data_IF_545726149059
#
_entry.id   IF_545726149059
#
_cell.length_a   1.000
_cell.length_b   1.000
_cell.length_c   1.000
_cell.angle_alpha   90.00
_cell.angle_beta   90.00
_cell.angle_gamma   90.00
#
_symmetry.space_group_name_H-M   'P 1'
#
loop_
_entity.id
_entity.type
_entity.pdbx_description
1 polymer ?
#
# COMPACT_ATOMS: atom_id res chain seq x y z
N UNK A 1 -43.38 -4.77 -10.76
CA UNK A 1 -42.13 -5.28 -11.70
C UNK A 1 -40.91 -5.51 -10.98
N UNK A 2 -40.75 -6.86 -10.85
CA UNK A 2 -39.58 -7.18 -9.62
C UNK A 2 -38.18 -7.16 -10.79
N UNK A 3 -37.30 -6.45 -10.00
CA UNK A 3 -35.75 -6.40 -10.70
C UNK A 3 -34.82 -7.85 -10.32
N UNK A 4 -34.08 -8.53 -11.23
CA UNK A 4 -34.04 -9.83 -10.66
C UNK A 4 -32.29 -9.46 -10.01
N UNK A 5 -32.73 -9.79 -8.46
CA UNK A 5 -31.59 -9.61 -7.34
C UNK A 5 -30.13 -10.01 -8.75
N UNK A 6 -29.40 -8.96 -8.90
CA UNK A 6 -27.84 -9.68 -8.71
C UNK A 6 -27.55 -10.09 -8.05
N UNK A 7 -26.98 -11.61 -7.87
CA UNK A 7 -26.65 -12.71 -7.19
C UNK A 7 -26.22 -12.06 -6.39
N UNK A 8 -26.36 -12.52 -5.32
CA UNK A 8 -25.64 -11.92 -3.83
C UNK A 8 -24.28 -12.13 -4.12
N UNK A 9 -23.85 -13.92 -4.67
CA UNK A 9 -22.57 -14.16 -4.78
C UNK A 9 -21.75 -13.08 -5.59
N UNK A 10 -22.83 -12.33 -6.76
CA UNK A 10 -22.03 -11.10 -7.58
C UNK A 10 -22.13 -10.01 -6.90
N UNK A 11 -22.79 -9.61 -6.02
CA UNK A 11 -22.47 -8.51 -4.94
C UNK A 11 -21.63 -8.45 -3.95
N UNK A 12 -21.64 -9.78 -3.33
CA UNK A 12 -20.09 -10.11 -2.68
C UNK A 12 -18.77 -10.12 -2.87
N UNK A 13 -18.96 -10.39 -4.02
CA UNK A 13 -17.66 -10.45 -5.36
C UNK A 13 -17.24 -9.08 -5.41
N UNK A 14 -17.73 -8.15 -5.84
CA UNK A 14 -17.77 -7.04 -5.99
C UNK A 14 -17.22 -5.95 -5.05
N UNK A 15 -17.78 -6.19 -4.04
CA UNK A 15 -17.33 -5.50 -2.74
C UNK A 15 -15.97 -6.25 -2.45
N UNK A 16 -15.64 -7.48 -2.47
CA UNK A 16 -14.65 -8.06 -1.90
C UNK A 16 -13.49 -7.57 -3.02
N UNK A 17 -13.63 -7.40 -4.25
CA UNK A 17 -12.72 -7.27 -5.57
C UNK A 17 -12.52 -5.42 -4.87
N UNK A 18 -13.53 -4.75 -4.53
CA UNK A 18 -13.30 -3.55 -4.43
C UNK A 18 -12.42 -3.09 -3.77
N UNK A 19 -12.32 -3.80 -2.52
CA UNK A 19 -11.67 -3.01 -1.12
C UNK A 19 -10.49 -2.64 -1.13
N UNK A 20 -10.12 -1.08 -0.75
CA UNK A 20 -8.71 -1.28 -0.33
C UNK A 20 -8.88 -1.00 1.10
N UNK A 21 -7.69 -1.34 1.88
CA UNK A 21 -7.48 -0.78 3.42
C UNK A 21 -7.68 -0.97 4.52
N UNK A 22 -9.53 -2.57 4.18
CA UNK A 22 -10.40 -2.69 5.39
C UNK A 22 -9.41 -3.85 5.87
N UNK A 23 -9.91 -4.32 7.35
CA UNK A 23 -9.83 -5.88 7.54
C UNK A 23 -11.00 -6.44 7.27
N UNK A 24 -10.80 -7.89 7.07
CA UNK A 24 -12.28 -8.50 6.96
C UNK A 24 -13.05 -8.25 7.66
N UNK A 25 -13.24 -7.90 9.11
CA UNK A 25 -14.09 -7.75 10.18
C UNK A 25 -14.95 -6.55 9.39
N UNK A 26 -14.17 -5.34 9.71
CA UNK A 26 -14.41 -4.12 8.62
C UNK A 26 -15.21 -4.09 7.51
N UNK A 27 -14.66 -4.54 6.52
CA UNK A 27 -15.59 -5.20 5.72
C UNK A 27 -16.88 -6.29 5.52
N UNK A 28 -17.49 -7.13 6.75
CA UNK A 28 -18.12 -7.55 6.73
C UNK A 28 -19.38 -6.34 7.54
N UNK A 29 -18.82 -5.46 8.28
CA UNK A 29 -19.50 -4.98 8.81
C UNK A 29 -20.46 -3.62 8.29
N UNK A 30 -19.27 -3.38 7.02
CA UNK A 30 -20.14 -2.54 6.25
C UNK A 30 -20.79 -2.94 5.16
N UNK A 31 -20.50 -4.38 5.07
CA UNK A 31 -21.44 -5.54 4.04
C UNK A 31 -22.80 -5.13 4.60
N UNK A 32 -22.69 -5.55 6.15
CA UNK A 32 -24.13 -5.79 6.56
C UNK A 32 -25.30 -4.38 6.87
N UNK A 33 -24.28 -3.08 7.19
CA UNK A 33 -25.02 -2.00 7.13
C UNK A 33 -25.62 -1.60 5.84
N UNK A 34 -24.40 -1.94 4.43
CA UNK A 34 -25.47 -1.34 3.47
C UNK A 34 -26.72 -2.86 2.92
N UNK A 35 -26.60 -3.65 3.07
CA UNK A 35 -27.60 -4.40 3.05
C UNK A 35 -28.43 -4.87 4.54
N UNK A 36 -28.46 -4.56 5.16
CA UNK A 36 -29.20 -4.50 6.67
C UNK A 36 -31.35 -4.85 6.25
N UNK A 37 -31.46 -4.03 4.81
CA UNK A 37 -32.71 -4.66 4.46
C UNK A 37 -32.95 -5.92 3.56
N UNK A 38 -32.05 -6.54 4.17
CA UNK A 38 -32.11 -7.88 3.33
C UNK A 38 -32.24 -9.07 4.45
N UNK A 39 -33.01 -9.85 4.21
CA UNK A 39 -33.33 -10.81 5.34
C UNK A 39 -32.34 -12.12 5.28
N UNK A 40 -31.52 -11.61 4.87
CA UNK A 40 -30.43 -12.86 4.69
C UNK A 40 -29.04 -12.40 5.45
N UNK A 41 -29.15 -13.04 6.63
CA UNK A 41 -27.76 -12.75 7.13
C UNK A 41 -26.99 -13.37 6.74
N UNK A 42 -25.51 -12.63 6.81
CA UNK A 42 -24.23 -13.57 6.30
C UNK A 42 -23.36 -13.54 7.31
N UNK A 43 -22.87 -14.88 8.34
CA UNK A 43 -21.87 -14.92 9.05
C UNK A 43 -20.59 -14.37 8.25
N UNK A 44 -19.34 -13.96 9.05
CA UNK A 44 -18.56 -13.57 8.60
C UNK A 44 -17.47 -15.06 7.93
N UNK A 45 -17.59 -16.27 8.66
CA UNK A 45 -17.13 -17.23 8.08
C UNK A 45 -18.06 -17.33 6.37
N UNK A 46 -18.98 -17.45 6.14
CA UNK A 46 -19.46 -17.61 5.42
C UNK A 46 -19.28 -16.19 4.22
N UNK A 47 -18.82 -15.14 4.82
CA UNK A 47 -18.38 -14.14 4.29
C UNK A 47 -17.02 -14.10 3.42
N UNK A 48 -16.38 -15.04 4.81
CA UNK A 48 -14.81 -15.08 4.20
C UNK A 48 -14.79 -15.95 3.34
N UNK A 49 -15.54 -17.62 3.00
CA UNK A 49 -15.76 -18.12 2.07
C UNK A 49 -15.89 -17.60 0.40
N UNK A 50 -16.49 -16.86 0.55
CA UNK A 50 -17.29 -16.06 -0.92
C UNK A 50 -15.79 -15.33 -1.37
N UNK A 51 -14.94 -15.30 -0.55
CA UNK A 51 -13.82 -14.22 -1.35
C UNK A 51 -13.20 -15.65 -2.39
N UNK A 52 -12.74 -14.44 -3.21
CA UNK A 52 -12.06 -15.26 -4.40
C UNK A 52 -10.56 -15.57 -4.40
N UNK A 53 -10.10 -16.61 -4.60
CA UNK A 53 -8.91 -17.36 -4.50
C UNK A 53 -7.73 -16.60 -4.63
N UNK A 54 -7.57 -15.84 -5.92
CA UNK A 54 -6.86 -14.72 -5.42
C UNK A 54 -6.57 -13.37 -4.91
N UNK A 55 -7.44 -12.83 -3.91
CA UNK A 55 -7.60 -12.38 -2.73
C UNK A 55 -6.27 -12.79 -1.47
N UNK A 56 -5.46 -12.13 -1.02
CA UNK A 56 -4.47 -12.81 -0.25
C UNK A 56 -5.22 -11.61 1.27
N UNK A 57 -5.12 -12.22 2.55
CA UNK A 57 -5.50 -11.71 3.64
C UNK A 57 -3.94 -11.14 3.94
N UNK A 58 -4.10 -10.06 4.41
CA UNK A 58 -2.86 -8.98 5.22
C UNK A 58 -1.91 -9.90 5.53
N UNK A 59 -2.31 -11.04 6.63
CA UNK A 59 -1.55 -12.02 7.39
C UNK A 59 -0.59 -12.63 6.71
N UNK A 60 -1.43 -13.01 4.75
CA UNK A 60 -0.40 -13.79 4.53
C UNK A 60 0.45 -13.38 3.30
N UNK A 61 0.95 -11.75 3.34
CA UNK A 61 1.45 -11.13 3.18
C UNK A 61 2.81 -10.95 4.19
N UNK A 62 3.74 -11.99 3.68
CA UNK A 62 5.00 -12.24 4.13
C UNK A 62 5.97 -10.23 4.22
N UNK A 63 5.32 -10.02 4.78
CA UNK A 63 6.14 -8.40 5.53
C UNK A 63 7.17 -7.58 4.16
N UNK A 64 6.32 -6.72 3.86
CA UNK A 64 6.41 -5.94 3.39
C UNK A 64 5.73 -5.09 2.39
N UNK A 65 4.85 -3.96 3.21
CA UNK A 65 4.52 -2.71 2.41
C UNK A 65 3.31 -2.04 3.12
N UNK A 66 3.73 -0.82 3.61
CA UNK A 66 2.90 -0.30 4.23
C UNK A 66 1.72 0.66 3.44
N UNK A 67 0.47 -0.17 3.66
CA UNK A 67 -0.62 0.15 2.15
C UNK A 67 -0.84 2.04 2.78
N UNK A 68 -0.43 2.50 3.49
CA UNK A 68 -0.92 3.79 3.92
C UNK A 68 0.00 4.90 2.71
N UNK A 69 -0.93 5.71 2.25
CA UNK A 69 -0.63 6.68 1.43
C UNK A 69 0.91 7.42 1.53
N UNK A 70 1.38 7.63 2.31
CA UNK A 70 2.87 7.70 2.58
C UNK A 70 3.71 6.67 1.47
N UNK A 71 3.77 5.71 2.19
CA UNK A 71 4.67 4.59 1.44
C UNK A 71 4.18 4.52 0.10
N UNK A 72 3.04 4.22 0.39
CA UNK A 72 2.94 4.55 -1.54
C UNK A 72 3.69 5.93 -2.38
N UNK A 73 3.10 6.82 -2.08
CA UNK A 73 3.92 8.01 -2.61
C UNK A 73 4.90 7.88 -2.70
N UNK A 74 5.68 7.65 -1.97
CA UNK A 74 7.62 6.91 -1.80
C UNK A 74 7.94 6.03 -2.85
N UNK A 75 6.66 5.14 -3.17
CA UNK A 75 7.00 4.01 -4.06
C UNK A 75 6.85 5.17 -5.56
N UNK A 76 5.85 5.74 -5.51
CA UNK A 76 5.50 6.25 -7.15
C UNK A 76 6.50 7.52 -7.12
N UNK A 77 6.89 7.91 -6.37
CA UNK A 77 8.20 8.59 -6.42
C UNK A 77 9.62 7.91 -6.92
N UNK A 78 9.87 6.97 -6.28
CA UNK A 78 11.02 6.13 -6.78
C UNK A 78 11.54 6.06 -8.17
N UNK A 79 10.45 5.33 -8.89
CA UNK A 79 10.20 5.03 -9.89
C UNK A 79 10.43 5.93 -11.11
N UNK A 80 9.91 7.12 -11.29
CA UNK A 80 10.71 8.13 -12.21
C UNK A 80 11.95 8.58 -11.64
N UNK A 81 12.45 9.06 -10.41
CA UNK A 81 13.52 9.33 -10.14
C UNK A 81 14.86 8.29 -10.56
N UNK A 82 14.62 7.16 -10.89
CA UNK A 82 15.20 6.18 -10.88
C UNK A 82 15.78 6.13 -12.31
N UNK A 83 15.41 6.82 -13.14
CA UNK A 83 15.28 7.17 -14.57
C UNK A 83 16.74 8.54 -14.67
N UNK A 84 17.09 9.15 -13.78
CA UNK A 84 17.58 10.05 -13.83
C UNK A 84 18.74 10.21 -12.71
N UNK A 85 18.30 9.62 -11.53
CA UNK A 85 19.63 9.08 -10.58
C UNK A 85 19.88 7.89 -10.66
N UNK A 86 21.35 7.60 -11.60
CA UNK A 86 22.01 6.77 -11.15
C UNK A 86 22.31 5.91 -9.73
N UNK A 87 21.43 5.14 -8.86
CA UNK A 87 21.86 5.20 -8.06
C UNK A 87 20.85 3.68 -7.07
N UNK A 88 21.73 2.66 -6.79
CA UNK A 88 21.76 1.77 -6.76
C UNK A 88 20.32 1.71 -5.38
N UNK A 89 19.88 2.64 -4.91
CA UNK A 89 18.64 1.89 -4.35
C UNK A 89 17.35 2.40 -4.35
N UNK A 90 17.11 2.64 -5.86
CA UNK A 90 16.15 3.84 -6.55
C UNK A 90 15.51 2.86 -7.11
N UNK A 91 15.05 1.61 -6.76
CA UNK A 91 13.98 0.38 -7.60
C UNK A 91 12.99 -0.20 -6.76
N UNK A 92 13.08 0.15 -5.64
CA UNK A 92 12.25 -0.18 -4.58
C UNK A 92 12.53 0.34 -3.26
N UNK A 93 10.74 0.55 -2.15
CA UNK A 93 11.28 1.47 -0.99
C UNK A 93 11.80 0.71 -0.35
N UNK A 94 12.03 -1.00 -0.54
CA UNK A 94 12.88 -1.52 0.70
C UNK A 94 14.30 -1.28 0.24
N UNK A 95 14.89 -1.24 -1.05
CA UNK A 95 16.46 -1.02 -1.32
C UNK A 95 16.62 0.63 -1.33
N UNK A 96 15.91 1.38 -1.12
CA UNK A 96 15.94 2.84 -0.76
C UNK A 96 15.89 2.86 0.57
N UNK A 97 15.25 2.31 1.62
CA UNK A 97 15.63 2.59 2.93
C UNK A 97 16.32 1.83 3.47
N UNK A 98 16.86 0.65 3.21
CA UNK A 98 18.29 -0.75 3.01
C UNK A 98 19.54 0.54 2.79
N UNK A 99 19.56 1.50 1.79
CA UNK A 99 21.14 2.21 1.49
C UNK A 99 20.60 3.46 1.75
N UNK A 100 19.64 3.89 2.42
CA UNK A 100 19.64 5.37 3.53
C UNK A 100 20.15 5.20 5.11
N UNK A 101 19.68 3.56 5.17
CA UNK A 101 20.00 3.61 6.77
C UNK A 101 20.82 2.99 7.45
N UNK A 102 22.13 2.52 8.38
CA UNK A 102 22.72 1.46 8.79
C UNK A 102 22.26 0.39 8.96
N UNK A 103 21.01 0.32 9.40
CA UNK A 103 20.84 -1.22 10.33
C UNK A 103 19.21 -0.65 10.12
N UNK A 104 18.27 -1.52 9.57
CA UNK A 104 16.94 -1.69 9.17
C UNK A 104 15.91 -1.59 10.77
N UNK A 105 16.63 -2.33 12.02
CA UNK A 105 16.34 -3.14 12.63
C UNK A 105 16.28 -2.12 13.92
N UNK A 106 17.13 -0.76 13.60
CA UNK A 106 17.44 -0.08 14.61
C UNK A 106 16.72 1.03 14.58
N UNK A 107 15.64 1.26 15.60
CA UNK A 107 14.65 2.78 15.65
C UNK A 107 15.64 4.13 15.27
N UNK A 108 16.47 4.28 15.64
CA UNK A 108 17.20 5.57 15.75
C UNK A 108 18.11 5.89 14.28
N UNK A 109 18.32 4.91 13.52
CA UNK A 109 18.54 4.93 12.12
C UNK A 109 17.20 5.05 11.24
N UNK A 110 16.22 3.99 11.61
CA UNK A 110 14.79 4.49 10.72
C UNK A 110 14.29 5.96 11.34
N UNK A 111 14.45 6.10 12.06
CA UNK A 111 14.13 7.26 12.41
C UNK A 111 14.93 8.75 12.14
N UNK A 112 16.05 8.26 11.70
CA UNK A 112 17.28 9.40 10.89
C UNK A 112 17.97 10.29 12.19
N UNK A 113 17.85 9.81 13.32
CA UNK A 113 18.92 9.95 14.75
C UNK A 113 20.06 9.27 14.61
N UNK A 114 20.43 8.62 13.98
CA UNK A 114 21.66 7.98 13.79
C UNK A 114 22.40 8.65 13.25
N UNK A 115 23.88 9.14 14.50
CA UNK A 115 25.10 9.82 13.36
C UNK A 115 25.44 9.75 11.94
N UNK A 116 25.35 8.41 12.21
CA UNK A 116 25.88 7.41 10.52
C UNK A 116 25.53 7.78 9.44
N UNK A 117 24.36 7.75 9.49
CA UNK A 117 23.43 7.46 8.56
C UNK A 117 22.26 8.71 8.33
N UNK A 118 22.15 9.83 9.33
CA UNK A 118 21.23 11.12 9.82
C UNK A 118 21.13 11.74 7.95
N UNK A 119 22.63 12.18 7.81
CA UNK A 119 22.44 12.47 6.72
C UNK A 119 22.77 12.13 5.27
N UNK A 120 22.67 10.89 5.42
CA UNK A 120 22.69 9.23 4.22
C UNK A 120 22.06 10.08 2.82
N UNK A 121 20.57 10.71 3.08
CA UNK A 121 19.65 11.51 1.77
C UNK A 121 20.76 11.80 1.29
N UNK A 122 21.44 13.49 1.73
CA UNK A 122 21.95 14.30 1.15
C UNK A 122 23.01 13.76 0.68
N UNK A 123 23.99 12.80 1.28
CA UNK A 123 25.10 12.60 0.92
C UNK A 123 25.33 11.53 -0.38
N UNK A 124 24.07 10.63 -0.53
CA UNK A 124 23.89 9.64 -1.18
C UNK A 124 23.01 9.70 -2.43
N UNK A 125 22.28 10.56 -2.26
CA UNK A 125 21.15 10.99 -3.36
C UNK A 125 21.40 12.81 -4.10
N UNK A 126 20.98 13.09 -3.73
CA UNK A 126 21.77 14.36 -3.85
C UNK A 126 22.84 14.95 -4.39
N UNK A 127 23.67 14.18 -4.26
CA UNK A 127 25.31 14.15 -4.95
C UNK A 127 25.55 13.29 -5.54
N UNK A 128 24.62 12.28 -6.20
CA UNK A 128 24.19 11.40 -7.53
C UNK A 128 23.02 12.13 -8.35
N UNK A 129 22.89 13.42 -7.85
CA UNK A 129 21.66 13.84 -8.94
C UNK A 129 22.59 14.65 -10.10
N UNK A 130 22.66 14.75 -11.31
CA UNK A 130 23.66 14.67 -11.78
C UNK A 130 23.09 15.51 -13.08
N UNK A 131 21.50 16.01 -13.03
CA UNK A 131 21.33 17.36 -13.58
C UNK A 131 19.94 17.57 -12.53
N UNK A 132 20.20 18.97 -11.71
CA UNK A 132 19.26 19.66 -11.15
C UNK A 132 17.95 20.29 -12.05
N UNK A 133 18.42 20.46 -13.39
CA UNK A 133 17.22 21.32 -14.30
C UNK A 133 16.13 20.44 -15.06
N UNK A 134 16.09 19.05 -14.89
CA UNK A 134 15.22 18.38 -15.48
C UNK A 134 14.18 18.37 -14.09
N UNK A 135 12.78 18.65 -14.94
CA UNK A 135 10.93 18.47 -14.30
C UNK A 135 10.77 16.70 -14.46
N UNK A 136 10.65 16.51 -13.17
CA UNK A 136 9.91 15.11 -13.09
C UNK A 136 8.67 15.07 -13.12
N UNK A 137 7.85 14.37 -13.76
CA UNK A 137 6.33 14.29 -13.21
C UNK A 137 6.23 13.12 -12.42
N UNK A 138 5.18 12.84 -11.36
CA UNK A 138 5.18 11.77 -10.45
C UNK A 138 3.84 12.12 -10.29
N UNK A 139 3.11 10.60 -9.97
CA UNK A 139 1.51 10.31 -9.20
C UNK A 139 2.00 10.20 -7.86
N UNK A 140 0.85 10.92 -7.32
CA UNK A 140 0.80 10.55 -5.58
C UNK A 140 -0.81 10.63 -5.12
N UNK A 141 -1.32 9.64 -4.20
CA UNK A 141 -2.15 9.43 -3.77
C UNK A 141 -2.72 11.09 -2.80
N UNK A 142 -3.66 11.69 -3.22
CA UNK A 142 -4.14 12.92 -2.30
C UNK A 142 -4.08 12.46 -0.58
N UNK A 143 -3.44 12.93 0.31
CA UNK A 143 -3.58 13.14 1.27
C UNK A 143 -4.84 13.63 1.54
N UNK A 144 -5.86 12.89 2.42
CA UNK A 144 -7.45 13.37 2.92
C UNK A 144 -6.95 13.96 4.50
#
# INVERSE_FOLDING_TARGET
>A
PYKPRQSFVKAVKRVLQSLPKETLREAHQLFLSEHDHTDAYLSLGSFSDLRPSNALLQSHMTYRNCLCAYHENINLLIKPLSKYIPWPGLHSLQAFSSTLVCCETNEECMFSQCSLCANNFENKIIKHATNFIQSVNWYQWGLK
#
